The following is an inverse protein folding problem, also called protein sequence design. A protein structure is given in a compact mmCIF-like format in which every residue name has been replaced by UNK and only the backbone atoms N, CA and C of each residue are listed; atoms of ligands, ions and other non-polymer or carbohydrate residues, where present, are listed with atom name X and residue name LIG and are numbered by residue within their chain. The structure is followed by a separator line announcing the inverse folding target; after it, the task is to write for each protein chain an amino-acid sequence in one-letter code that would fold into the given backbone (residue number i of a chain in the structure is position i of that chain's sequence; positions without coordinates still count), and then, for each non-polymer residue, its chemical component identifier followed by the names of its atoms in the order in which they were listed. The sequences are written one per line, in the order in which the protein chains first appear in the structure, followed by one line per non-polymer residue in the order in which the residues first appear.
data_IF_924165084385
#
_entry.id   IF_924165084385
#
_cell.length_a   1.000
_cell.length_b   1.000
_cell.length_c   1.000
_cell.angle_alpha   90.00
_cell.angle_beta   90.00
_cell.angle_gamma   90.00
#
_symmetry.space_group_name_H-M   'P 1'
#
loop_
_entity.id
_entity.type
_entity.pdbx_description
1 polymer ?
#
# COMPACT_ATOMS: atom_id res chain seq x y z
N UNK A 1 0.01 42.29 -29.93
CA UNK A 1 0.75 41.61 -29.05
C UNK A 1 -0.01 41.12 -27.59
N UNK A 2 -1.44 41.40 -27.50
CA UNK A 2 -2.16 40.50 -26.31
C UNK A 2 -2.77 39.27 -26.83
N UNK A 3 -2.59 38.90 -27.74
CA UNK A 3 -3.10 37.39 -27.73
C UNK A 3 -2.35 36.47 -27.20
N UNK A 4 -0.65 36.48 -27.64
CA UNK A 4 0.54 35.42 -27.24
C UNK A 4 0.28 35.48 -25.94
N UNK A 5 -0.02 36.56 -25.19
CA UNK A 5 -0.01 36.50 -23.48
C UNK A 5 -0.94 36.01 -22.69
N UNK A 6 -2.41 36.01 -23.11
CA UNK A 6 -2.99 34.83 -22.85
C UNK A 6 -2.99 33.34 -22.97
N UNK A 7 -2.78 32.95 -24.20
CA UNK A 7 -2.43 31.67 -24.97
C UNK A 7 -1.26 31.28 -24.29
N UNK A 8 0.44 31.49 -23.79
CA UNK A 8 1.00 31.64 -22.95
C UNK A 8 0.29 31.19 -21.26
N UNK A 9 -0.49 32.25 -20.76
CA UNK A 9 -1.10 31.76 -19.27
C UNK A 9 -2.07 30.65 -19.45
N UNK A 10 -2.59 29.94 -20.52
CA UNK A 10 -3.73 29.55 -20.59
C UNK A 10 -2.40 27.95 -20.22
N UNK A 11 -1.70 27.30 -21.62
CA UNK A 11 -0.74 26.66 -21.70
C UNK A 11 0.33 26.47 -19.87
N UNK A 12 0.53 27.59 -19.17
CA UNK A 12 1.34 27.35 -18.12
C UNK A 12 0.37 27.17 -17.22
N UNK A 13 -1.11 27.41 -17.08
CA UNK A 13 -1.93 27.38 -16.26
C UNK A 13 -2.82 25.42 -15.85
N UNK A 14 -2.04 24.60 -17.14
CA UNK A 14 -2.71 22.88 -17.66
C UNK A 14 -1.29 22.62 -16.95
N UNK A 15 0.15 23.02 -17.05
CA UNK A 15 1.12 21.96 -16.67
C UNK A 15 1.01 21.47 -15.00
N UNK A 16 0.50 22.91 -14.43
CA UNK A 16 0.33 22.52 -13.05
C UNK A 16 -0.87 21.49 -12.30
N UNK A 17 -1.68 21.44 -13.23
CA UNK A 17 -3.06 20.54 -13.24
C UNK A 17 -2.10 18.68 -13.44
N UNK A 18 -1.66 18.96 -14.18
CA UNK A 18 -1.01 17.55 -14.50
C UNK A 18 -0.01 16.82 -13.23
N UNK A 19 0.24 17.84 -12.71
CA UNK A 19 1.55 17.72 -11.95
C UNK A 19 0.45 16.73 -10.61
N UNK A 20 -0.30 17.27 -10.15
CA UNK A 20 -0.68 16.71 -9.12
C UNK A 20 -1.37 15.53 -9.23
N UNK A 21 -1.52 14.76 -10.41
CA UNK A 21 -2.34 13.60 -10.66
C UNK A 21 -1.30 12.33 -10.21
N UNK A 22 0.39 12.72 -10.01
CA UNK A 22 0.63 11.62 -9.57
C UNK A 22 1.30 11.01 -8.17
N UNK A 23 0.31 11.93 -7.57
CA UNK A 23 0.18 11.36 -6.34
C UNK A 23 -1.01 10.88 -5.87
N UNK A 24 -1.57 10.16 -7.00
CA UNK A 24 -2.75 9.02 -6.81
C UNK A 24 -2.00 7.34 -6.49
N UNK A 25 -1.41 7.69 -5.17
CA UNK A 25 -1.00 6.64 -4.43
C UNK A 25 -2.21 5.17 -5.15
N UNK A 26 -1.12 4.49 -5.81
CA UNK A 26 -2.24 2.89 -6.78
C UNK A 26 -2.24 2.38 -5.12
N UNK A 27 -3.71 2.29 -5.25
CA UNK A 27 -4.14 1.38 -4.46
C UNK A 27 -4.25 0.35 -5.30
N UNK A 28 -3.38 -0.39 -5.26
CA UNK A 28 -3.01 -2.17 -5.97
C UNK A 28 -3.87 -2.70 -4.89
N UNK A 29 -4.48 -3.36 -5.05
CA UNK A 29 -5.15 -4.61 -3.96
C UNK A 29 -3.74 -5.16 -3.21
N UNK A 30 -3.32 -4.79 -2.63
CA UNK A 30 -1.94 -5.44 -1.76
C UNK A 30 -2.13 -6.73 -1.81
N UNK A 31 -1.31 -7.41 -1.91
CA UNK A 31 -1.60 -8.98 -2.48
C UNK A 31 -0.87 -9.26 -1.38
N UNK A 32 -1.39 -9.71 -0.31
CA UNK A 32 -0.99 -9.76 1.28
C UNK A 32 -0.46 -11.34 1.48
N UNK A 33 0.57 -11.20 1.81
CA UNK A 33 1.17 -13.38 2.01
C UNK A 33 0.14 -13.90 2.69
N UNK A 34 0.39 -14.90 2.52
CA UNK A 34 -0.84 -16.16 2.92
C UNK A 34 -0.11 -16.57 4.54
N UNK A 35 -0.41 -16.44 5.52
CA UNK A 35 -0.37 -16.97 7.14
C UNK A 35 -0.99 -17.55 7.64
N UNK A 36 -2.31 -17.54 6.75
CA UNK A 36 -4.21 -18.23 8.23
C UNK A 36 -3.97 -19.50 8.07
N UNK A 37 -2.93 -20.28 7.46
CA UNK A 37 -2.50 -21.95 7.73
C UNK A 37 -1.74 -22.17 8.67
N UNK A 38 -0.52 -21.32 9.12
CA UNK A 38 0.29 -21.10 9.99
C UNK A 38 0.07 -21.12 11.10
N UNK A 39 0.61 -21.75 12.29
CA UNK A 39 0.75 -21.84 13.89
C UNK A 39 1.53 -20.69 14.38
N UNK A 40 0.37 -20.10 15.29
CA UNK A 40 1.21 -18.96 15.87
C UNK A 40 2.25 -19.39 16.81
N UNK A 41 3.27 -18.65 16.86
CA UNK A 41 4.63 -18.91 17.71
C UNK A 41 5.50 -19.91 17.20
N UNK A 42 5.01 -20.85 16.57
CA UNK A 42 6.25 -21.90 16.06
C UNK A 42 7.04 -21.33 15.33
N UNK A 43 7.87 -22.10 14.73
CA UNK A 43 9.17 -21.79 14.12
C UNK A 43 8.58 -21.58 12.80
N UNK A 44 7.60 -21.73 11.75
CA UNK A 44 7.11 -21.49 10.81
C UNK A 44 6.59 -19.76 10.51
N UNK A 45 6.15 -19.61 11.86
CA UNK A 45 6.10 -18.11 11.95
C UNK A 45 6.53 -17.20 12.33
N UNK A 46 7.94 -17.49 12.55
CA UNK A 46 8.89 -17.28 12.96
C UNK A 46 9.41 -16.69 14.59
N UNK A 47 8.57 -17.59 15.31
CA UNK A 47 8.21 -17.55 17.00
C UNK A 47 7.47 -16.29 17.12
N UNK A 48 6.59 -15.42 15.79
CA UNK A 48 5.24 -14.13 16.19
C UNK A 48 3.75 -14.85 16.18
N UNK A 49 3.51 -13.98 16.58
CA UNK A 49 2.08 -14.06 16.16
C UNK A 49 1.50 -14.06 14.48
N UNK A 50 0.62 -14.56 14.29
CA UNK A 50 0.21 -14.85 12.28
C UNK A 50 0.45 -12.95 12.33
N UNK A 51 0.01 -12.26 12.92
CA UNK A 51 -0.47 -10.86 12.95
C UNK A 51 1.19 -10.27 12.57
N UNK A 52 1.88 -10.14 13.72
CA UNK A 52 3.27 -9.83 14.20
C UNK A 52 3.84 -10.63 12.68
N UNK A 53 3.79 -11.63 12.42
CA UNK A 53 4.41 -12.25 11.03
C UNK A 53 4.71 -11.69 10.04
N UNK A 54 3.36 -11.75 9.68
CA UNK A 54 2.22 -10.87 8.37
C UNK A 54 2.83 -9.30 8.55
N UNK A 55 3.01 -8.90 9.12
CA UNK A 55 3.74 -7.33 9.29
C UNK A 55 4.98 -7.34 9.06
N UNK A 56 6.22 -8.47 9.33
CA UNK A 56 7.19 -8.58 9.22
C UNK A 56 7.28 -8.89 7.44
N UNK A 57 6.83 -9.87 7.30
CA UNK A 57 6.35 -10.11 5.82
C UNK A 57 6.00 -8.78 4.87
N UNK A 58 5.47 -8.28 5.18
CA UNK A 58 4.76 -7.02 4.10
C UNK A 58 6.05 -6.17 4.46
N UNK A 59 6.58 -6.11 5.47
CA UNK A 59 7.96 -5.09 5.21
C UNK A 59 9.19 -5.51 4.94
N UNK A 60 9.39 -6.70 4.82
CA UNK A 60 10.68 -7.43 3.98
C UNK A 60 9.85 -7.82 2.40
N UNK A 61 8.83 -7.52 2.09
CA UNK A 61 8.57 -7.68 0.36
C UNK A 61 8.12 -6.30 -0.27
N UNK A 62 8.10 -5.59 0.70
CA UNK A 62 7.39 -3.78 0.28
C UNK A 62 8.08 -2.97 0.98
N UNK A 63 8.62 -3.30 1.80
CA UNK A 63 9.84 -1.95 2.52
C UNK A 63 8.61 -1.00 3.31
N UNK A 64 7.85 -1.91 3.63
CA UNK A 64 6.48 -0.65 4.18
C UNK A 64 6.08 -1.51 5.65
N UNK A 65 5.44 -0.94 6.85
CA UNK A 65 4.99 -1.52 7.98
C UNK A 65 3.70 -1.33 7.84
N UNK A 66 2.77 -2.17 8.05
CA UNK A 66 1.20 -2.24 8.12
C UNK A 66 0.75 -2.20 9.35
N UNK A 67 -0.55 -1.70 9.83
CA UNK A 67 -0.79 -1.77 11.12
C UNK A 67 -1.33 -2.83 11.85
N UNK A 68 -0.75 -2.93 12.95
CA UNK A 68 -1.29 -4.15 13.76
C UNK A 68 -2.91 -4.79 13.39
N UNK A 69 -3.91 -3.99 13.64
CA UNK A 69 -5.19 -3.80 13.19
C UNK A 69 -5.41 -4.19 11.85
N UNK A 70 -5.11 -3.84 10.47
CA UNK A 70 -4.77 -4.32 9.45
C UNK A 70 -4.65 -5.94 9.49
N UNK A 71 -3.21 -6.08 9.73
CA UNK A 71 -2.90 -7.34 9.85
C UNK A 71 -3.67 -8.58 10.40
N UNK A 72 -4.27 -8.07 11.67
CA UNK A 72 -4.91 -9.07 12.09
C UNK A 72 -6.21 -9.10 11.67
N UNK A 73 -7.00 -7.93 10.64
CA UNK A 73 -8.19 -8.30 10.03
C UNK A 73 -7.98 -9.52 8.70
N UNK A 74 -6.35 -9.69 8.08
CA UNK A 74 -6.55 -10.00 6.76
C UNK A 74 -6.42 -11.39 7.50
N UNK A 75 -5.66 -11.56 8.27
CA UNK A 75 -5.17 -13.15 8.97
C UNK A 75 -6.27 -13.31 9.09
N UNK A 76 -7.51 -12.80 10.06
CA UNK A 76 -8.97 -13.71 10.11
C UNK A 76 -9.68 -14.01 9.21
N UNK A 77 -9.53 -13.25 7.92
CA UNK A 77 -10.04 -13.26 6.64
C UNK A 77 -9.50 -14.69 6.13
N UNK A 78 -8.48 -14.62 6.11
CA UNK A 78 -7.65 -16.12 5.44
C UNK A 78 -7.70 -16.99 6.16
N UNK A 79 -8.06 -17.30 7.61
CA UNK A 79 -8.70 -18.49 8.39
C UNK A 79 -10.37 -18.99 8.16
N UNK A 80 -10.81 -18.06 7.67
CA UNK A 80 -12.20 -18.21 7.49
C UNK A 80 -12.34 -18.93 6.12
N UNK A 81 -11.71 -18.84 4.67
CA UNK A 81 -11.39 -19.32 3.22
C UNK A 81 -11.42 -20.86 3.40
#
# INVERSE_FOLDING_TARGET
MTTCKRLMLIAGASAVLLASGLFVGRASAAEYPQVGSLTAFAQEANHMSLPGYMRYLVFVQDGRWISYTEASKIVAQQQIR
#
